data_IF_852221755796
#
_entry.id   IF_852221755796
#
_cell.length_a   1.000
_cell.length_b   1.000
_cell.length_c   1.000
_cell.angle_alpha   90.00
_cell.angle_beta   90.00
_cell.angle_gamma   90.00
#
_symmetry.space_group_name_H-M   'P 1'
#
loop_
_entity.id
_entity.type
_entity.pdbx_description
1 polymer ?
#
# COMPACT_ATOMS: atom_id res chain seq x y z
N UNK A 1 10.98 19.13 11.55
CA UNK A 1 10.11 18.14 10.88
C UNK A 1 9.08 18.94 10.25
N UNK A 2 8.47 17.59 8.93
CA UNK A 2 7.77 18.16 8.12
C UNK A 2 6.21 17.53 8.43
N UNK A 3 5.42 18.49 8.74
CA UNK A 3 3.86 17.64 8.66
C UNK A 3 3.05 17.93 7.44
N UNK A 4 1.93 17.28 7.59
CA UNK A 4 0.78 17.39 6.18
C UNK A 4 0.75 18.48 5.85
N UNK A 5 0.00 19.25 7.06
CA UNK A 5 -0.32 20.80 7.33
C UNK A 5 0.58 21.75 6.96
N UNK A 6 2.12 21.04 7.13
CA UNK A 6 2.97 22.53 7.18
C UNK A 6 3.38 22.64 5.80
N UNK A 7 3.27 21.03 5.10
CA UNK A 7 3.91 21.45 3.13
C UNK A 7 2.66 22.04 2.56
N UNK A 8 1.51 21.36 3.44
CA UNK A 8 -0.16 22.31 2.80
C UNK A 8 0.41 24.10 3.00
N UNK A 9 0.96 24.49 4.58
CA UNK A 9 0.93 25.90 4.82
C UNK A 9 1.85 26.51 3.46
N UNK A 10 3.38 25.38 3.09
CA UNK A 10 3.96 25.88 1.91
C UNK A 10 3.36 25.88 0.49
N UNK A 11 2.31 25.71 0.14
CA UNK A 11 1.55 25.67 -1.19
C UNK A 11 1.72 24.77 -1.69
N UNK A 12 1.89 23.51 -1.33
CA UNK A 12 2.03 22.58 -2.02
C UNK A 12 0.91 21.94 -1.96
N UNK A 13 0.47 21.17 -3.08
CA UNK A 13 -0.76 21.12 -4.05
C UNK A 13 -1.09 19.53 -3.92
N UNK A 14 -0.65 18.53 -3.28
CA UNK A 14 -0.72 17.07 -2.96
C UNK A 14 0.76 16.55 -1.95
N UNK A 15 0.20 15.88 -1.39
CA UNK A 15 1.15 15.25 -0.25
C UNK A 15 1.37 13.28 -0.55
N UNK A 16 1.90 13.06 -0.69
CA UNK A 16 2.34 11.40 -0.44
C UNK A 16 3.47 10.91 0.50
N UNK A 17 2.89 10.06 1.51
CA UNK A 17 3.93 9.67 2.61
C UNK A 17 3.76 7.91 2.01
N UNK A 18 5.53 7.87 1.62
CA UNK A 18 6.41 6.90 1.79
C UNK A 18 7.13 6.98 2.75
N UNK A 19 7.10 6.69 3.96
CA UNK A 19 8.10 6.44 5.06
C UNK A 19 7.87 4.77 5.22
N UNK A 20 7.76 4.16 4.56
CA UNK A 20 7.77 2.19 5.03
C UNK A 20 7.22 2.52 5.66
N UNK A 21 7.71 0.92 6.10
CA UNK A 21 6.58 0.09 7.49
C UNK A 21 7.59 0.22 8.37
N UNK A 22 7.10 -1.24 9.61
CA UNK A 22 7.67 -1.59 10.94
C UNK A 22 9.07 -2.23 10.60
N UNK A 23 9.13 -3.04 10.02
CA UNK A 23 10.74 -3.33 9.51
C UNK A 23 11.44 -2.11 8.97
N UNK A 24 11.31 -1.76 7.81
CA UNK A 24 12.85 -0.51 7.73
C UNK A 24 12.58 0.67 8.66
N UNK A 25 11.79 0.31 10.11
CA UNK A 25 12.30 1.41 11.14
C UNK A 25 13.00 0.51 11.48
N UNK A 26 12.94 -0.77 11.85
CA UNK A 26 13.70 -1.85 12.65
C UNK A 26 15.26 -1.62 12.13
N UNK A 27 15.71 -1.41 10.86
CA UNK A 27 16.96 -1.05 10.41
C UNK A 27 17.69 0.31 10.61
N UNK A 28 16.45 1.18 11.19
CA UNK A 28 16.95 2.76 11.35
C UNK A 28 17.73 2.54 13.26
N UNK A 29 17.32 1.18 13.63
CA UNK A 29 17.62 1.18 14.73
C UNK A 29 17.66 2.36 16.13
N UNK A 30 16.10 3.18 15.46
CA UNK A 30 14.94 3.72 16.51
C UNK A 30 14.38 3.05 17.22
N UNK A 31 14.18 3.75 18.87
CA UNK A 31 13.18 3.03 19.54
C UNK A 31 11.89 2.60 19.15
N UNK A 32 11.25 1.36 20.25
CA UNK A 32 10.21 0.80 19.83
C UNK A 32 9.30 1.80 19.57
N UNK A 33 9.51 2.88 19.80
CA UNK A 33 8.26 4.37 20.02
C UNK A 33 7.05 4.39 18.74
N UNK A 34 6.53 4.58 18.86
CA UNK A 34 5.06 5.09 18.01
C UNK A 34 5.42 5.90 17.11
N UNK A 35 5.59 5.39 15.46
CA UNK A 35 5.89 6.82 14.86
C UNK A 35 4.36 7.04 13.67
N UNK A 36 4.07 8.52 14.15
CA UNK A 36 2.82 9.10 13.47
C UNK A 36 3.29 9.73 11.89
N UNK A 37 3.42 8.71 11.31
CA UNK A 37 3.45 9.32 10.02
C UNK A 37 2.01 10.08 9.20
N UNK A 38 1.65 9.64 9.14
CA UNK A 38 0.12 10.16 9.31
C UNK A 38 -0.49 11.18 10.90
N UNK A 39 -0.61 12.24 11.09
CA UNK A 39 -1.54 12.72 11.82
C UNK A 39 -2.41 11.97 12.56
N UNK A 40 -2.06 11.67 14.14
CA UNK A 40 -2.76 10.68 15.03
C UNK A 40 -3.01 9.06 14.59
N UNK A 41 -2.13 8.79 13.66
CA UNK A 41 -1.89 7.51 13.37
C UNK A 41 -1.08 6.64 13.72
N UNK A 42 -1.01 5.37 14.06
CA UNK A 42 -0.10 4.47 14.24
C UNK A 42 -0.91 3.33 13.76
N UNK A 43 0.66 2.44 13.39
CA UNK A 43 0.31 1.08 13.01
C UNK A 43 0.51 0.01 14.44
N UNK A 44 -0.82 -1.06 14.31
CA UNK A 44 -1.08 -1.95 15.76
C UNK A 44 0.02 -2.40 15.83
N UNK A 45 1.03 -3.13 15.61
CA UNK A 45 2.55 -3.24 16.03
C UNK A 45 2.95 -2.70 16.57
N UNK A 46 3.19 -1.05 15.99
CA UNK A 46 3.67 -0.42 17.09
C UNK A 46 2.61 -0.28 18.49
N UNK A 47 1.59 -0.02 18.48
CA UNK A 47 0.51 -0.09 19.61
C UNK A 47 1.09 -0.55 20.57
N UNK A 48 0.63 -1.96 20.29
CA UNK A 48 1.37 -3.16 21.06
C UNK A 48 2.49 -3.65 21.79
N UNK A 49 3.81 -3.50 20.74
CA UNK A 49 4.90 -3.31 21.06
C UNK A 49 5.54 -1.96 22.23
N UNK A 50 5.22 -0.66 21.97
CA UNK A 50 5.21 0.38 22.70
C UNK A 50 5.21 0.15 23.74
N UNK A 51 5.85 1.39 24.60
CA UNK A 51 6.27 1.18 26.12
C UNK A 51 4.73 1.76 26.82
N UNK A 52 4.37 1.27 27.59
CA UNK A 52 2.92 2.14 28.34
C UNK A 52 3.13 3.47 28.45
N UNK A 53 3.75 3.90 28.79
CA UNK A 53 4.46 5.29 29.19
C UNK A 53 4.10 5.73 27.25
N UNK A 54 4.93 5.54 26.43
CA UNK A 54 4.20 5.83 25.37
C UNK A 54 3.00 6.12 25.05
N UNK A 55 2.15 4.88 25.35
CA UNK A 55 0.78 4.77 24.53
C UNK A 55 -0.11 5.89 25.79
N UNK A 56 0.74 6.30 26.66
CA UNK A 56 -0.22 7.51 27.80
C UNK A 56 -0.65 8.77 26.71
N UNK A 57 0.10 8.69 25.40
CA UNK A 57 0.15 10.24 24.27
C UNK A 57 -1.38 9.87 23.68
N UNK A 58 -1.99 8.71 23.56
CA UNK A 58 -3.62 8.87 23.04
C UNK A 58 -4.34 8.87 24.43
N UNK A 59 -3.70 9.00 25.75
CA UNK A 59 -5.05 8.60 26.62
C UNK A 59 -5.81 9.71 26.62
N UNK A 60 -7.47 9.23 27.29
CA UNK A 60 -8.27 10.37 27.31
C UNK A 60 -9.23 10.68 25.73
N UNK A 61 -8.47 10.75 24.53
CA UNK A 61 -9.32 10.91 23.21
C UNK A 61 -11.03 10.44 23.43
N UNK A 62 -11.42 11.12 22.90
CA UNK A 62 -13.26 11.08 22.55
C UNK A 62 -13.42 9.61 21.53
N UNK A 63 -12.69 9.42 20.81
CA UNK A 63 -12.90 8.39 19.86
C UNK A 63 -11.69 7.94 19.15
N UNK A 64 -11.56 6.48 18.83
CA UNK A 64 -10.52 5.83 18.17
C UNK A 64 -11.09 5.10 17.29
N UNK A 65 -10.68 4.71 16.28
CA UNK A 65 -10.65 3.72 15.40
C UNK A 65 -9.33 2.68 15.31
N UNK A 66 -9.86 1.48 14.86
CA UNK A 66 -9.01 0.11 14.85
C UNK A 66 -9.42 -0.22 13.28
N UNK A 67 -8.29 -0.18 12.47
CA UNK A 67 -9.36 -0.72 11.11
C UNK A 67 -7.99 -2.03 10.99
N UNK A 68 -8.64 -3.19 10.71
CA UNK A 68 -8.22 -4.53 10.73
C UNK A 68 -7.31 -5.09 12.05
N UNK A 69 -6.64 -6.08 11.65
CA UNK A 69 -5.70 -6.20 13.29
C UNK A 69 -6.81 -7.85 13.89
N UNK A 70 -7.74 -8.29 13.66
CA UNK A 70 -8.21 -9.45 14.16
C UNK A 70 -8.25 -9.16 15.69
N UNK A 71 -7.47 -10.48 16.47
CA UNK A 71 -7.69 -11.12 17.43
C UNK A 71 -6.63 -9.79 18.40
N UNK A 72 -5.88 -9.11 17.28
CA UNK A 72 -5.22 -7.70 18.53
C UNK A 72 -5.27 -7.04 18.26
N UNK A 73 -6.49 -6.27 17.93
CA UNK A 73 -7.47 -5.10 17.77
C UNK A 73 -8.31 -5.41 19.39
N UNK A 74 -8.40 -6.34 19.44
CA UNK A 74 -9.67 -6.77 20.91
C UNK A 74 -8.70 -6.40 22.05
N UNK A 75 -7.16 -6.63 21.48
CA UNK A 75 -6.36 -6.46 23.13
C UNK A 75 -6.02 -4.86 23.03
N UNK A 76 -5.90 -4.05 21.71
CA UNK A 76 -5.19 -2.71 21.48
C UNK A 76 -6.42 -2.31 21.97
N UNK A 77 -7.68 -2.52 22.13
CA UNK A 77 -9.30 -1.90 22.43
C UNK A 77 -9.06 -1.23 23.89
N UNK A 78 -8.80 -3.20 24.08
CA UNK A 78 -9.20 -2.95 25.88
C UNK A 78 -8.01 -2.21 26.54
N UNK A 79 -6.61 -2.31 25.64
CA UNK A 79 -5.36 -1.18 26.67
C UNK A 79 -6.25 0.20 26.18
N UNK A 80 -7.17 0.65 25.11
CA UNK A 80 -7.37 2.06 24.60
C UNK A 80 -8.48 2.71 25.72
N UNK A 81 -9.09 1.22 26.04
CA UNK A 81 -10.73 1.52 27.21
C UNK A 81 -9.77 1.92 28.79
N UNK A 82 -9.22 1.10 29.17
CA UNK A 82 -7.93 0.84 30.27
C UNK A 82 -7.59 2.26 30.32
N UNK A 83 -7.29 2.83 29.07
CA UNK A 83 -6.55 4.37 28.99
C UNK A 83 -7.25 5.48 28.86
N UNK A 84 -8.61 5.30 29.39
CA UNK A 84 -9.46 6.59 29.47
C UNK A 84 -10.63 7.04 27.84
N UNK A 85 -10.60 6.23 26.74
CA UNK A 85 -10.86 6.76 25.51
C UNK A 85 -12.59 6.04 25.55
N UNK A 86 -12.93 7.14 25.57
CA UNK A 86 -14.69 6.89 25.43
C UNK A 86 -14.98 6.08 24.26
N UNK A 87 -15.07 5.84 23.17
CA UNK A 87 -15.51 5.44 22.33
C UNK A 87 -14.53 4.73 21.42
N UNK A 88 -14.32 2.89 21.25
CA UNK A 88 -13.49 2.88 20.20
C UNK A 88 -13.88 1.73 19.23
N UNK A 89 -13.75 1.91 18.25
CA UNK A 89 -14.32 1.40 16.74
C UNK A 89 -13.72 -0.10 15.84
N UNK A 90 -13.94 -0.87 16.06
CA UNK A 90 -12.98 -1.70 15.37
C UNK A 90 -13.66 -1.93 14.17
N UNK A 91 -13.04 -2.01 12.87
CA UNK A 91 -13.39 -1.85 11.53
C UNK A 91 -12.74 -2.94 10.95
N UNK A 92 -13.67 -4.22 10.40
CA UNK A 92 -13.21 -5.21 9.98
C UNK A 92 -13.76 -5.93 8.65
N UNK A 93 -12.72 -6.20 7.70
CA UNK A 93 -12.82 -6.19 6.52
C UNK A 93 -13.63 -7.37 6.21
N UNK A 94 -13.32 -8.71 7.06
CA UNK A 94 -14.26 -10.12 6.93
C UNK A 94 -15.98 -10.11 7.54
N UNK A 95 -16.76 -10.93 7.16
CA UNK A 95 -18.28 -10.99 7.49
C UNK A 95 -17.48 -11.26 8.79
N UNK A 96 -18.44 -11.52 9.82
CA UNK A 96 -18.93 -12.57 11.15
C UNK A 96 -18.76 -13.61 11.12
N UNK A 97 -18.90 -14.72 9.75
CA UNK A 97 -18.61 -16.07 9.55
C UNK A 97 -17.42 -16.11 9.61
N UNK A 98 -16.51 -15.67 8.27
CA UNK A 98 -15.31 -15.47 8.27
C UNK A 98 -14.23 -14.99 9.01
N UNK A 99 -14.32 -14.43 9.72
CA UNK A 99 -13.94 -13.82 11.52
C UNK A 99 -13.58 -14.71 12.38
N UNK A 100 -12.11 -14.30 12.61
CA UNK A 100 -11.09 -15.07 13.65
C UNK A 100 -11.26 -14.96 15.26
N UNK A 101 -12.62 -14.06 14.94
CA UNK A 101 -13.32 -13.41 16.31
C UNK A 101 -14.71 -14.58 16.71
N UNK A 102 -14.71 -14.94 17.91
CA UNK A 102 -15.38 -15.40 18.42
C UNK A 102 -16.76 -14.68 19.00
N UNK A 103 -18.46 -15.17 19.22
CA UNK A 103 -19.18 -14.20 19.61
C UNK A 103 -18.89 -13.91 21.13
N UNK A 104 -18.38 -14.83 21.79
CA UNK A 104 -18.45 -14.61 22.93
C UNK A 104 -16.98 -13.74 23.84
N UNK A 105 -15.94 -13.54 22.65
CA UNK A 105 -14.81 -12.46 22.32
C UNK A 105 -15.89 -10.82 21.94
N UNK A 106 -16.61 -10.74 21.35
CA UNK A 106 -17.38 -10.14 20.49
C UNK A 106 -18.41 -9.15 21.72
N UNK A 107 -18.87 -10.32 22.39
CA UNK A 107 -20.02 -9.86 23.59
C UNK A 107 -19.26 -8.94 24.63
N UNK A 108 -18.20 -10.03 25.07
CA UNK A 108 -17.24 -9.66 26.16
C UNK A 108 -16.99 -7.86 26.12
N UNK A 109 -16.67 -7.35 24.65
CA UNK A 109 -16.04 -6.22 24.34
C UNK A 109 -17.27 -5.04 24.14
N UNK A 110 -18.42 -5.25 23.40
CA UNK A 110 -19.49 -4.82 23.48
C UNK A 110 -20.32 -4.26 24.93
N UNK A 111 -19.63 -4.65 25.91
CA UNK A 111 -20.60 -4.20 27.09
C UNK A 111 -19.43 -2.86 27.48
N UNK A 112 -18.19 -2.58 26.94
CA UNK A 112 -17.10 -1.69 27.45
C UNK A 112 -16.81 -0.71 26.38
N UNK A 113 -17.75 -0.44 25.68
CA UNK A 113 -18.01 0.84 25.00
C UNK A 113 -17.19 0.73 23.58
N UNK A 114 -16.83 -0.63 23.08
CA UNK A 114 -15.98 -0.86 22.01
C UNK A 114 -17.32 -1.61 20.58
N UNK A 115 -17.22 -0.90 19.86
CA UNK A 115 -18.28 -0.88 19.15
C UNK A 115 -17.01 -1.92 17.85
N UNK A 116 -18.13 -2.50 17.33
CA UNK A 116 -17.30 -3.51 15.84
C UNK A 116 -18.43 -3.93 14.72
N UNK A 117 -17.41 -3.15 13.50
CA UNK A 117 -17.84 -3.07 12.32
C UNK A 117 -17.54 -3.72 11.17
N UNK A 118 -18.35 -5.10 11.09
CA UNK A 118 -18.00 -6.34 10.08
C UNK A 118 -18.07 -5.20 8.66
N UNK A 119 -17.57 -5.83 7.48
CA UNK A 119 -17.84 -6.07 5.99
C UNK A 119 -17.77 -4.36 6.39
N UNK A 120 -16.42 -4.27 7.17
CA UNK A 120 -15.89 -2.18 6.75
C UNK A 120 -14.50 -2.19 6.50
N UNK A 121 -14.65 -1.26 5.53
CA UNK A 121 -13.13 -0.78 5.28
C UNK A 121 -12.55 0.39 5.26
N UNK A 122 -11.58 1.34 5.62
CA UNK A 122 -11.33 3.00 6.20
C UNK A 122 -11.14 3.07 4.45
N UNK A 123 -11.56 4.27 3.71
CA UNK A 123 -11.57 4.44 2.32
C UNK A 123 -11.20 5.72 2.12
N UNK A 124 -11.25 7.05 3.08
CA UNK A 124 -10.95 8.46 3.47
C UNK A 124 -10.95 8.96 4.63
N UNK A 125 -9.27 9.10 4.93
CA UNK A 125 -8.95 10.08 6.24
C UNK A 125 -9.57 11.47 6.11
N UNK A 126 -9.95 12.01 6.94
CA UNK A 126 -10.37 13.95 7.04
C UNK A 126 -9.56 14.49 8.48
N UNK A 127 -8.99 15.12 8.03
CA UNK A 127 -8.01 15.98 9.16
C UNK A 127 -8.03 17.77 9.26
N UNK A 128 -8.01 18.24 9.92
CA UNK A 128 -7.51 19.74 10.31
C UNK A 128 -6.53 19.89 10.72
N UNK A 129 -5.50 21.22 10.53
CA UNK A 129 -3.88 21.03 10.97
C UNK A 129 -3.15 19.90 11.32
N UNK A 130 -2.43 19.82 12.19
CA UNK A 130 -1.90 18.29 12.26
C UNK A 130 -2.76 17.26 12.90
N UNK A 131 -3.99 17.50 12.68
CA UNK A 131 -5.18 16.35 13.66
C UNK A 131 -5.73 15.36 12.84
N UNK A 132 -6.12 14.16 12.94
CA UNK A 132 -6.85 13.48 12.36
C UNK A 132 -8.20 13.75 12.98
N UNK A 133 -9.46 14.01 12.39
CA UNK A 133 -10.67 15.09 12.94
C UNK A 133 -11.79 13.10 12.59
N UNK A 134 -11.67 12.85 11.55
CA UNK A 134 -12.52 11.74 11.14
C UNK A 134 -11.95 10.80 10.11
N UNK A 135 -13.05 9.69 9.97
CA UNK A 135 -12.27 8.70 8.84
C UNK A 135 -13.77 8.21 8.38
N UNK A 136 -13.50 8.32 6.81
CA UNK A 136 -14.68 7.27 6.27
C UNK A 136 -14.34 6.43 6.02
N UNK A 137 -15.46 5.10 6.15
CA UNK A 137 -15.32 3.99 5.79
C UNK A 137 -16.40 3.25 4.61
N UNK A 138 -16.31 2.37 4.12
CA UNK A 138 -16.93 1.88 2.68
C UNK A 138 -17.65 0.95 3.23
N UNK A 139 -18.90 0.25 3.55
CA UNK A 139 -19.41 -1.08 3.82
C UNK A 139 -19.27 -1.88 2.48
N UNK A 140 -18.97 -2.94 2.55
CA UNK A 140 -18.41 -4.16 1.72
C UNK A 140 -19.12 -4.56 0.83
N UNK A 141 -20.28 -4.35 1.51
CA UNK A 141 -21.73 -5.27 0.74
C UNK A 141 -22.72 -4.28 -0.03
N UNK A 142 -22.93 -3.17 0.75
CA UNK A 142 -23.64 -2.60 0.30
C UNK A 142 -23.12 -0.79 -0.65
N UNK A 143 -21.84 -0.69 -0.59
CA UNK A 143 -20.99 0.18 -0.76
C UNK A 143 -21.19 1.38 -0.23
N UNK A 144 -22.06 1.51 1.00
CA UNK A 144 -22.99 2.37 1.25
C UNK A 144 -21.23 3.51 2.00
N UNK A 145 -21.14 4.51 2.25
CA UNK A 145 -20.39 5.30 2.88
C UNK A 145 -20.78 5.92 3.98
N UNK A 146 -19.36 6.02 5.35
CA UNK A 146 -20.20 6.56 6.88
C UNK A 146 -19.09 7.22 6.70
N UNK A 147 -19.62 8.38 7.85
CA UNK A 147 -18.16 9.34 8.11
C UNK A 147 -18.66 9.13 10.17
N UNK A 148 -17.13 8.67 10.25
CA UNK A 148 -16.72 8.29 11.69
C UNK A 148 -16.10 9.42 12.21
N UNK A 149 -16.52 10.10 13.53
CA UNK A 149 -15.28 10.62 14.27
C UNK A 149 -14.02 9.85 14.65
N UNK A 150 -12.73 10.04 14.84
CA UNK A 150 -11.86 9.75 14.69
C UNK A 150 -10.84 10.81 15.61
N UNK A 151 -10.29 10.66 16.58
CA UNK A 151 -9.19 11.09 16.87
C UNK A 151 -7.96 10.69 16.77
N UNK A 152 -8.04 9.47 16.58
CA UNK A 152 -6.88 8.24 16.06
C UNK A 152 -7.41 7.42 15.59
N UNK A 153 -6.20 6.84 14.54
CA UNK A 153 -6.57 5.80 13.84
C UNK A 153 -5.12 4.79 14.09
N UNK A 154 -5.59 3.94 14.54
CA UNK A 154 -4.86 2.48 14.47
C UNK A 154 -4.72 1.42 13.49
N UNK A 155 -3.83 1.01 12.73
CA UNK A 155 -4.15 0.72 11.61
C UNK A 155 -3.29 -1.27 11.74
N UNK A 156 -4.30 -2.29 11.57
CA UNK A 156 -3.63 -3.35 11.39
C UNK A 156 -2.91 -4.11 10.36
N UNK A 157 -1.66 -3.72 9.97
CA UNK A 157 -0.71 -3.43 8.80
C UNK A 157 0.46 -3.64 9.46
N UNK A 158 1.97 -4.00 8.83
CA UNK A 158 3.00 -3.90 9.35
C UNK A 158 3.36 -2.31 8.63
N UNK A 159 2.92 -1.96 7.61
CA UNK A 159 3.29 -0.78 6.92
C UNK A 159 2.08 0.04 6.79
N UNK A 160 1.72 1.69 6.23
CA UNK A 160 1.01 2.24 6.12
C UNK A 160 0.75 1.87 4.76
N UNK A 161 -0.77 1.92 4.76
CA UNK A 161 -1.48 1.65 3.43
C UNK A 161 -0.82 3.20 2.82
N UNK A 162 -0.95 3.39 1.47
CA UNK A 162 -1.01 4.28 0.74
C UNK A 162 -1.60 5.30 0.66
N UNK A 163 -1.61 6.59 0.98
CA UNK A 163 -2.77 7.36 0.48
C UNK A 163 -2.16 8.81 0.36
N UNK A 164 -3.06 9.35 -0.36
CA UNK A 164 -2.87 10.99 -1.00
C UNK A 164 -3.51 11.97 -0.10
N UNK A 165 -2.97 13.06 -0.03
CA UNK A 165 -3.27 14.04 0.81
C UNK A 165 -3.87 15.26 0.01
N UNK A 166 -4.52 15.88 0.03
CA UNK A 166 -4.74 16.85 -1.12
C UNK A 166 -5.67 17.73 0.17
N UNK A 167 -5.88 19.32 0.08
CA UNK A 167 -6.72 20.33 0.71
C UNK A 167 -7.67 19.94 0.85
N UNK A 168 -8.94 20.30 1.83
CA UNK A 168 -10.52 19.70 1.77
C UNK A 168 -10.81 21.06 0.84
N UNK A 169 -11.24 21.26 -0.13
CA UNK A 169 -11.99 22.40 -0.58
C UNK A 169 -13.37 22.90 -0.36
N UNK A 170 -14.00 22.56 0.87
CA UNK A 170 -15.29 22.51 1.89
C UNK A 170 -15.24 24.13 2.36
N UNK A 171 -15.00 25.17 1.13
CA UNK A 171 -15.07 26.55 0.83
C UNK A 171 -16.00 26.44 0.41
N UNK A 172 -17.41 26.42 0.99
CA UNK A 172 -18.72 27.40 0.36
C UNK A 172 -18.11 28.56 0.07
N UNK A 173 -18.01 28.92 -1.45
CA UNK A 173 -18.23 30.07 -1.97
C UNK A 173 -19.10 31.47 -1.39
N UNK A 174 -20.16 31.09 -0.79
CA UNK A 174 -21.06 32.11 0.36
C UNK A 174 -20.70 32.24 1.84
N UNK A 175 -19.69 31.55 2.32
CA UNK A 175 -19.70 32.51 3.26
C UNK A 175 -18.43 32.70 3.78
N UNK A 176 -18.07 33.71 3.03
CA UNK A 176 -16.63 34.35 3.89
C UNK A 176 -17.41 35.18 5.30
N UNK A 177 -17.68 34.73 6.15
CA UNK A 177 -17.08 34.80 7.52
C UNK A 177 -15.62 34.70 7.65
N UNK A 178 -14.82 35.65 8.07
CA UNK A 178 -13.68 35.56 8.60
C UNK A 178 -13.52 34.53 9.96
N UNK A 179 -12.73 33.45 10.14
CA UNK A 179 -11.96 32.89 11.25
C UNK A 179 -11.77 31.71 10.70
N UNK A 180 -11.48 30.64 9.80
CA UNK A 180 -10.86 29.51 9.89
C UNK A 180 -9.46 29.14 9.44
N UNK A 181 -9.03 30.16 9.15
CA UNK A 181 -7.54 29.51 8.21
C UNK A 181 -6.75 28.39 8.16
N UNK A 182 -7.46 27.73 9.77
CA UNK A 182 -6.92 25.95 9.57
C UNK A 182 -6.70 25.17 8.07
N UNK A 183 -5.60 24.64 7.96
CA UNK A 183 -5.47 23.96 6.72
C UNK A 183 -6.72 22.24 6.79
N UNK A 184 -7.55 22.17 6.30
CA UNK A 184 -7.89 21.31 5.74
C UNK A 184 -7.69 20.28 5.32
N UNK A 185 -7.92 19.03 5.25
CA UNK A 185 -6.76 18.06 4.64
C UNK A 185 -7.85 16.31 4.35
N UNK A 186 -7.53 16.06 2.82
CA UNK A 186 -8.33 14.66 3.32
C UNK A 186 -6.99 13.90 2.48
N UNK A 187 -6.90 12.44 2.89
CA UNK A 187 -6.20 10.95 2.34
C UNK A 187 -6.97 10.63 1.99
N UNK A 188 -7.05 10.63 0.56
CA UNK A 188 -7.53 9.81 -0.19
C UNK A 188 -7.21 8.10 -0.58
N UNK A 189 -7.73 7.17 -0.60
CA UNK A 189 -6.91 5.86 -0.80
C UNK A 189 -6.66 5.81 -2.53
N UNK A 190 -5.09 5.07 -3.09
CA UNK A 190 -5.45 4.22 -4.05
C UNK A 190 -6.73 3.81 -4.95
N UNK A 191 -6.38 3.75 -6.24
CA UNK A 191 -7.35 2.54 -7.13
C UNK A 191 -6.13 1.36 -6.87
N UNK A 192 -6.74 0.37 -7.10
CA UNK A 192 -6.40 -0.98 -7.17
C UNK A 192 -6.23 -1.57 -8.54
N UNK A 193 -5.36 -2.26 -8.49
CA UNK A 193 -4.78 -2.86 -10.01
C UNK A 193 -6.10 -4.30 -10.12
N UNK A 194 -6.34 -4.77 -11.77
CA UNK A 194 -7.20 -5.34 -11.58
C UNK A 194 -6.07 -6.94 -11.59
N UNK A 195 -7.00 -7.83 -11.06
CA UNK A 195 -8.37 -8.05 -11.05
C UNK A 195 -9.30 -7.62 -10.05
N UNK A 196 -7.97 -7.20 -9.02
CA UNK A 196 -9.19 -6.51 -7.19
C UNK A 196 -9.44 -5.29 -7.49
N UNK A 197 -9.43 -4.71 -9.25
CA UNK A 197 -9.83 -2.61 -9.05
C UNK A 197 -11.22 -2.86 -8.67
N UNK A 198 -12.29 -3.70 -8.15
CA UNK A 198 -13.47 -3.58 -7.47
C UNK A 198 -13.38 -3.42 -6.30
N UNK A 199 -12.36 -3.60 -5.37
CA UNK A 199 -11.74 -3.93 -3.86
C UNK A 199 -12.03 -2.19 -3.82
N UNK A 200 -12.30 -2.14 -2.64
CA UNK A 200 -12.31 -0.69 -2.13
C UNK A 200 -12.09 -0.46 -0.54
N UNK A 201 -11.08 0.77 0.46
CA UNK A 201 -11.13 0.84 1.55
C UNK A 201 -9.45 0.49 1.43
N UNK A 202 -8.56 0.62 2.29
CA UNK A 202 -7.35 0.19 2.53
C UNK A 202 -7.41 -1.29 3.18
N UNK A 203 -6.46 -1.93 3.70
CA UNK A 203 -6.11 -3.43 3.70
C UNK A 203 -6.96 -4.11 3.28
N UNK A 204 -6.78 -3.82 1.57
CA UNK A 204 -7.43 -5.04 0.90
C UNK A 204 -6.82 -5.45 -0.23
N UNK A 205 -6.67 -6.96 -0.71
CA UNK A 205 -6.34 -7.82 -1.09
C UNK A 205 -4.95 -7.02 -2.11
N UNK A 206 -5.48 -6.22 -3.00
CA UNK A 206 -5.39 -5.39 -3.76
C UNK A 206 -4.22 -4.16 -3.76
N UNK A 207 -4.32 -4.02 -2.32
CA UNK A 207 -3.31 -2.72 -2.09
C UNK A 207 -1.87 -3.40 -1.63
N UNK A 208 -1.41 -2.31 -3.12
CA UNK A 208 0.40 -2.37 -2.84
C UNK A 208 0.40 -1.87 -1.50
N UNK A 209 0.40 -2.53 -0.48
CA UNK A 209 1.86 -1.98 0.73
C UNK A 209 3.19 -2.05 0.15
N UNK A 210 3.97 -0.84 0.51
CA UNK A 210 5.01 -1.00 0.05
C UNK A 210 5.76 -1.85 0.80
N UNK A 211 5.78 -3.26 0.05
CA UNK A 211 6.56 -4.47 1.02
C UNK A 211 8.27 -4.58 0.70
N UNK A 212 8.59 -5.30 1.26
CA UNK A 212 10.24 -5.90 1.11
C UNK A 212 9.73 -6.53 -0.14
N UNK A 213 8.79 -7.18 -0.66
CA UNK A 213 8.41 -7.89 -2.07
C UNK A 213 9.36 -6.59 -3.57
N UNK A 214 10.73 -7.06 -3.53
CA UNK A 214 11.40 -6.79 -4.35
C UNK A 214 11.17 -5.18 -4.99
N UNK A 215 12.39 -4.15 -5.14
CA UNK A 215 12.55 -3.02 -5.41
C UNK A 215 11.49 -2.29 -6.45
N UNK A 216 11.17 -3.20 -7.31
CA UNK A 216 9.76 -3.33 -8.29
C UNK A 216 9.04 -2.89 -8.28
N UNK A 217 8.14 -3.58 -6.65
CA UNK A 217 7.05 -3.18 -6.24
C UNK A 217 6.53 -1.56 -5.58
N UNK A 218 7.93 -1.62 -5.18
CA UNK A 218 8.03 0.25 -4.75
C UNK A 218 7.78 1.00 -5.53
N UNK A 219 8.68 0.66 -6.75
CA UNK A 219 9.16 1.61 -7.75
C UNK A 219 7.38 1.75 -8.55
N UNK A 220 6.56 0.34 -8.35
CA UNK A 220 5.34 0.34 -9.31
C UNK A 220 3.80 1.09 -8.11
N UNK A 221 4.18 1.09 -6.97
CA UNK A 221 3.24 1.84 -6.10
C UNK A 221 4.07 3.35 -6.34
N UNK A 222 4.76 3.43 -5.62
CA UNK A 222 5.70 5.35 -6.22
C UNK A 222 4.95 6.08 -7.70
N UNK A 223 4.78 5.40 -8.80
CA UNK A 223 4.53 5.40 -9.85
C UNK A 223 3.24 5.84 -10.24
N UNK A 224 1.99 4.98 -9.80
CA UNK A 224 0.98 5.04 -8.73
C UNK A 224 0.30 6.18 -8.33
N UNK A 225 0.93 6.17 -7.37
CA UNK A 225 0.55 7.97 -6.51
C UNK A 225 1.27 8.94 -6.71
N UNK A 226 2.39 8.84 -7.88
CA UNK A 226 2.79 10.13 -8.88
C UNK A 226 1.30 10.59 -9.45
N UNK A 227 0.71 9.69 -10.20
CA UNK A 227 -0.23 9.50 -11.46
C UNK A 227 -1.71 10.46 -10.75
N UNK A 228 -1.63 9.46 -9.58
CA UNK A 228 -2.91 10.24 -8.93
C UNK A 228 -2.74 10.90 -8.31
N UNK A 229 -1.79 11.26 -7.31
CA UNK A 229 -1.87 13.08 -6.96
C UNK A 229 -1.78 14.22 -8.48
N UNK A 230 -1.02 13.91 -9.40
CA UNK A 230 -1.42 14.40 -10.65
C UNK A 230 -3.34 14.57 -10.77
N UNK A 231 -3.47 13.43 -10.90
CA UNK A 231 -4.91 13.48 -11.40
C UNK A 231 -5.68 14.22 -10.37
N UNK A 232 -5.29 14.00 -9.04
CA UNK A 232 -6.02 14.86 -7.89
C UNK A 232 -5.71 15.95 -7.96
N UNK A 233 -4.72 16.62 -8.38
CA UNK A 233 -4.11 17.89 -8.30
C UNK A 233 -5.07 18.74 -9.61
N UNK A 234 -5.56 18.11 -10.50
CA UNK A 234 -6.62 18.84 -11.79
C UNK A 234 -7.58 18.04 -11.81
N UNK A 235 -8.53 17.81 -10.64
CA UNK A 235 -10.10 17.06 -10.77
C UNK A 235 -10.07 15.97 -11.44
N UNK A 236 -8.77 15.16 -11.71
CA UNK A 236 -9.04 14.35 -12.73
C UNK A 236 -9.82 13.10 -11.65
N UNK A 237 -10.56 12.06 -11.88
CA UNK A 237 -11.14 11.05 -11.77
C UNK A 237 -10.06 9.87 -11.65
N UNK A 238 -9.89 9.35 -9.97
CA UNK A 238 -9.12 8.62 -10.18
C UNK A 238 -9.43 6.89 -10.36
N UNK A 239 -9.51 6.41 -11.87
CA UNK A 239 -9.89 5.41 -12.45
C UNK A 239 -9.02 4.70 -13.04
N UNK A 240 -8.86 3.11 -12.84
CA UNK A 240 -7.82 2.40 -13.37
C UNK A 240 -7.97 2.66 -15.11
N UNK A 241 -6.91 2.91 -15.82
CA UNK A 241 -7.12 2.68 -17.00
C UNK A 241 -7.50 1.50 -17.60
N UNK A 242 -8.48 1.75 -18.80
CA UNK A 242 -9.11 0.73 -19.56
C UNK A 242 -8.26 -0.73 -19.51
N UNK A 243 -6.95 -0.32 -20.21
CA UNK A 243 -6.24 -0.89 -20.93
C UNK A 243 -4.48 -1.41 -19.96
N UNK A 244 -4.92 -1.64 -18.95
CA UNK A 244 -3.73 -2.13 -18.34
C UNK A 244 -3.62 -3.60 -18.59
N UNK A 245 -2.30 -4.22 -18.55
CA UNK A 245 -2.13 -5.10 -19.08
C UNK A 245 -2.33 -5.83 -17.23
N UNK A 246 -3.16 -7.30 -17.26
CA UNK A 246 -3.19 -7.68 -16.44
C UNK A 246 -3.17 -9.03 -15.95
N UNK A 247 -2.50 -10.39 -15.05
CA UNK A 247 -2.00 -11.39 -15.37
C UNK A 247 -2.79 -12.30 -16.22
N UNK A 248 -3.90 -12.09 -16.45
CA UNK A 248 -4.73 -12.56 -17.27
C UNK A 248 -4.83 -11.96 -18.78
N UNK A 249 -4.11 -11.23 -18.89
CA UNK A 249 -3.87 -10.58 -20.40
C UNK A 249 -3.25 -11.05 -21.08
N UNK A 250 -3.89 -11.48 -22.28
CA UNK A 250 -2.91 -12.28 -23.62
C UNK A 250 -2.23 -11.15 -23.90
N UNK A 251 -0.99 -11.30 -24.02
CA UNK A 251 -0.27 -10.74 -24.61
C UNK A 251 1.01 -11.66 -25.34
N UNK A 252 0.75 -10.81 -26.65
CA UNK A 252 1.98 -12.03 -27.84
C UNK A 252 2.90 -12.24 -26.86
N UNK A 253 3.19 -13.17 -27.45
CA UNK A 253 4.56 -14.14 -26.60
C UNK A 253 4.88 -15.40 -26.98
N UNK A 254 6.04 -15.36 -26.84
CA UNK A 254 6.82 -17.10 -27.65
C UNK A 254 7.03 -17.55 -26.69
N UNK A 255 5.73 -18.69 -26.80
CA UNK A 255 5.48 -19.57 -25.51
C UNK A 255 6.67 -20.82 -26.01
N UNK A 256 7.31 -21.06 -27.70
CA UNK A 256 8.12 -21.97 -28.15
C UNK A 256 9.07 -21.82 -29.82
N UNK A 257 10.13 -22.15 -29.75
CA UNK A 257 10.78 -21.99 -31.00
C UNK A 257 11.09 -23.66 -32.05
N UNK A 258 10.42 -23.75 -32.85
CA UNK A 258 10.64 -24.44 -33.88
C UNK A 258 12.06 -24.97 -34.04
N UNK A 259 12.83 -26.12 -34.19
CA UNK A 259 13.71 -25.82 -34.33
C UNK A 259 15.59 -25.92 -33.33
N UNK A 260 14.45 -25.08 -32.46
CA UNK A 260 15.52 -24.95 -31.45
C UNK A 260 15.48 -25.72 -30.32
N UNK A 261 16.84 -26.62 -29.56
CA UNK A 261 16.68 -27.13 -28.34
C UNK A 261 17.03 -26.40 -27.08
N UNK A 262 15.62 -26.45 -26.47
CA UNK A 262 15.49 -25.76 -25.30
C UNK A 262 16.40 -26.01 -23.84
N UNK A 263 18.00 -25.39 -24.30
CA UNK A 263 18.93 -25.61 -23.11
C UNK A 263 18.77 -24.85 -21.64
N UNK A 264 19.09 -25.66 -20.77
CA UNK A 264 18.78 -25.24 -19.32
C UNK A 264 20.23 -24.04 -19.14
N UNK A 265 19.05 -23.05 -18.55
CA UNK A 265 20.27 -21.75 -17.68
C UNK A 265 21.35 -22.15 -17.14
N UNK A 266 22.75 -21.75 -17.76
CA UNK A 266 23.72 -22.30 -16.46
C UNK A 266 22.94 -20.90 -15.23
N UNK A 267 23.55 -21.65 -13.94
CA UNK A 267 23.34 -21.02 -12.94
C UNK A 267 24.68 -20.72 -12.74
N UNK A 268 24.89 -19.00 -12.24
CA UNK A 268 26.04 -18.47 -12.38
C UNK A 268 26.59 -18.86 -10.86
N UNK A 269 27.85 -19.18 -11.02
CA UNK A 269 28.62 -19.64 -9.82
C UNK A 269 28.63 -18.49 -8.44
N UNK A 270 28.09 -19.03 -7.47
CA UNK A 270 27.87 -18.23 -6.23
C UNK A 270 29.56 -18.92 -5.18
N UNK A 271 29.99 -17.22 -4.65
CA UNK A 271 31.28 -17.86 -3.89
C UNK A 271 30.10 -18.57 -2.01
N UNK A 272 31.08 -18.97 -1.47
CA UNK A 272 30.72 -20.02 -0.27
C UNK A 272 30.12 -18.94 0.63
N UNK A 273 29.18 -19.20 1.93
CA UNK A 273 28.80 -18.42 2.53
C UNK A 273 29.99 -17.97 3.35
N UNK A 274 31.31 -18.65 3.95
CA UNK A 274 31.69 -18.31 4.87
C UNK A 274 33.50 -17.71 3.54
N UNK A 275 33.19 -17.63 1.99
CA UNK A 275 34.09 -16.81 1.55
C UNK A 275 33.43 -15.42 0.90
N UNK A 276 32.17 -14.93 1.53
CA UNK A 276 31.40 -13.71 1.22
C UNK A 276 32.93 -12.63 1.68
N UNK A 277 33.60 -12.84 2.46
CA UNK A 277 34.14 -11.48 3.46
C UNK A 277 35.21 -11.36 2.21
N UNK A 278 35.75 -12.51 1.75
CA UNK A 278 36.81 -12.16 0.58
C UNK A 278 36.52 -12.40 -0.66
N UNK A 279 35.53 -12.66 -1.29
CA UNK A 279 35.18 -12.24 -2.23
C UNK A 279 34.84 -10.85 -2.67
N UNK A 280 33.59 -10.47 -2.17
CA UNK A 280 33.66 -8.78 -2.34
C UNK A 280 32.00 -8.95 -2.55
N UNK A 281 31.90 -9.82 -4.03
CA UNK A 281 30.66 -10.10 -4.45
C UNK A 281 30.29 -11.49 -4.27
N UNK A 282 28.85 -11.81 -4.25
CA UNK A 282 28.32 -13.35 -4.10
C UNK A 282 28.00 -13.77 -5.59
N UNK A 283 27.82 -13.23 -6.73
CA UNK A 283 27.98 -14.07 -7.99
C UNK A 283 29.84 -13.85 -8.78
N UNK A 284 30.51 -14.99 -8.55
CA UNK A 284 31.64 -14.56 -9.04
C UNK A 284 32.15 -14.82 -10.42
N UNK A 285 31.20 -14.17 -11.03
CA UNK A 285 30.95 -14.88 -13.11
C UNK A 285 30.95 -16.06 -13.56
N UNK A 286 30.77 -15.83 -14.88
CA UNK A 286 31.03 -17.40 -15.06
C UNK A 286 32.79 -17.05 -15.77
N UNK A 287 33.11 -18.90 -16.12
CA UNK A 287 34.04 -18.88 -16.73
C UNK A 287 33.94 -18.70 -18.37
N UNK A 288 35.05 -18.34 -19.05
CA UNK A 288 34.54 -18.42 -20.87
C UNK A 288 33.99 -19.21 -20.70
N UNK A 289 34.52 -20.96 -20.74
CA UNK A 289 33.26 -22.01 -21.09
C UNK A 289 32.49 -22.20 -20.78
N UNK A 290 31.67 -21.23 -19.43
CA UNK A 290 30.48 -21.45 -19.04
C UNK A 290 29.59 -20.12 -19.71
N UNK A 291 30.50 -19.21 -20.16
CA UNK A 291 29.79 -17.86 -20.83
C UNK A 291 30.02 -18.64 -22.12
N UNK A 292 30.77 -19.50 -22.91
CA UNK A 292 30.41 -19.87 -24.32
C UNK A 292 28.96 -20.57 -24.28
N UNK A 293 29.09 -21.66 -23.42
CA UNK A 293 27.87 -22.46 -23.10
C UNK A 293 26.38 -21.74 -22.94
N UNK A 294 26.69 -20.74 -22.23
CA UNK A 294 25.05 -19.99 -21.75
C UNK A 294 24.80 -19.08 -23.13
N UNK A 295 25.78 -18.72 -24.17
CA UNK A 295 25.54 -17.70 -24.77
C UNK A 295 24.98 -18.52 -26.05
N UNK A 296 25.34 -19.75 -26.18
CA UNK A 296 24.70 -20.90 -27.31
C UNK A 296 22.83 -21.10 -26.63
N UNK A 297 22.53 -20.61 -25.35
CA UNK A 297 21.11 -20.51 -25.38
C UNK A 297 20.71 -19.58 -26.29
N UNK A 298 19.54 -20.04 -26.67
CA UNK A 298 18.53 -19.07 -27.61
C UNK A 298 18.18 -18.28 -26.80
N UNK A 299 18.31 -16.72 -26.64
CA UNK A 299 17.82 -15.79 -26.24
C UNK A 299 15.96 -15.16 -26.90
N UNK A 300 15.33 -15.91 -26.36
CA UNK A 300 13.99 -15.41 -26.47
C UNK A 300 13.91 -13.87 -26.71
N UNK A 301 14.64 -13.29 -26.41
CA UNK A 301 14.70 -11.45 -27.15
C UNK A 301 14.13 -10.91 -28.19
N UNK A 302 15.36 -11.70 -29.37
CA UNK A 302 15.13 -11.10 -30.51
C UNK A 302 13.71 -11.13 -31.61
N UNK A 303 12.87 -11.80 -31.33
CA UNK A 303 11.47 -11.85 -32.12
C UNK A 303 10.55 -10.76 -32.28
N UNK A 304 10.79 -9.63 -31.29
CA UNK A 304 9.89 -8.40 -31.89
C UNK A 304 10.85 -8.05 -32.92
N UNK A 305 11.65 -7.84 -32.78
CA UNK A 305 12.58 -7.05 -33.61
C UNK A 305 12.68 -7.83 -35.22
N UNK A 306 12.69 -8.86 -35.73
CA UNK A 306 13.18 -9.92 -36.93
C UNK A 306 11.48 -10.61 -37.29
N UNK A 307 10.18 -9.51 -37.34
CA UNK A 307 9.58 -10.23 -38.47
C UNK A 307 10.08 -10.19 -39.86
N UNK A 308 10.71 -11.63 -40.06
CA UNK A 308 10.80 -11.71 -41.90
C UNK A 308 9.48 -11.69 -42.29
N UNK A 309 9.17 -10.35 -42.93
CA UNK A 309 7.98 -10.48 -43.75
C UNK A 309 8.36 -10.89 -45.12
N UNK A 310 7.76 -12.29 -45.90
CA UNK A 310 7.98 -13.11 -46.66
C UNK A 310 8.40 -12.42 -48.13
N UNK A 311 8.91 -11.01 -48.50
CA UNK A 311 9.09 -10.49 -49.09
C UNK A 311 10.33 -10.57 -50.54
N UNK A 312 10.92 -12.11 -50.04
CA UNK A 312 11.96 -12.15 -50.83
C UNK A 312 11.58 -13.48 -51.52
N UNK A 313 10.76 -14.70 -51.52
CA UNK A 313 10.71 -15.62 -52.06
C UNK A 313 10.25 -15.74 -53.39
N UNK A 314 9.74 -14.29 -53.96
CA UNK A 314 9.40 -13.95 -55.62
C UNK A 314 10.03 -13.77 -56.04
N UNK A 315 11.58 -13.97 -56.55
CA UNK A 315 12.54 -13.39 -57.37
C UNK A 315 13.63 -14.55 -57.61
N UNK A 316 13.56 -15.49 -57.49
CA UNK A 316 13.93 -16.88 -58.09
C UNK A 316 13.23 -17.77 -59.16
N UNK A 317 12.53 -17.31 -59.66
CA UNK A 317 11.54 -17.83 -61.31
C UNK A 317 11.79 -16.35 -61.48
N UNK A 318 12.60 -16.78 -62.70
CA UNK A 318 12.28 -15.72 -63.85
C UNK A 318 13.36 -15.36 -64.09
N UNK A 319 14.32 -16.01 -65.13
CA UNK A 319 14.76 -15.80 -66.52
C UNK A 319 15.39 -17.00 -67.27
N UNK A 320 14.91 -17.12 -68.70
CA UNK A 320 15.66 -17.96 -69.75
C UNK A 320 14.60 -19.06 -69.34
#
# INVERSE_FOLDING_TARGET
>A
DFTIDSLFGQDFKAVIVASGGWDSRLTRKVDFDMEETIPDTCLLIDFIKSDPDVRKKISGLSDLVIAGGGKLALEAADICKKSGIKKVTIMLRENLEESSLNTDEIDRVAGDGINIIFNAAVCRLVGKENHLTEVEYIDLESSAKTMVPAKYLIIGSGRFPEFIFVRSETDDEETVELEDTAVKWEGIELYKDSPDSSESGILAKGDVLTDYSAAIKAINAGRKEAAAAHKLMYGISLAVPENVITPQSFVQNVDHLEEIEAIPRKIMPTCSSKDLIACEELETGFTEEMAVEEAKRCLQCGLICYKRQEYFSKRAAGSF
#
